data_IF_779286182528
#
_entry.id   IF_779286182528
#
_cell.length_a   1.000
_cell.length_b   1.000
_cell.length_c   1.000
_cell.angle_alpha   90.00
_cell.angle_beta   90.00
_cell.angle_gamma   90.00
#
_symmetry.space_group_name_H-M   'P 1'
#
loop_
_entity.id
_entity.type
_entity.pdbx_description
1 polymer ?
#
# COMPACT_ATOMS: atom_id res chain seq x y z
N UNK A 1 -6.57 -5.55 -26.70
CA UNK A 1 -5.80 -4.61 -25.55
C UNK A 1 -5.76 -6.29 -24.57
N UNK A 2 -4.55 -7.19 -24.42
CA UNK A 2 -4.44 -7.98 -23.55
C UNK A 2 -3.54 -7.40 -22.30
N UNK A 3 -4.83 -6.69 -21.10
CA UNK A 3 -4.14 -6.89 -19.68
C UNK A 3 -3.52 -7.90 -19.35
N UNK A 4 -1.92 -7.58 -19.58
CA UNK A 4 -1.27 -8.27 -18.74
C UNK A 4 -1.61 -8.01 -17.26
N UNK A 5 -2.02 -9.19 -16.70
CA UNK A 5 -1.92 -8.65 -15.39
C UNK A 5 -0.55 -9.13 -14.58
N UNK A 6 0.48 -8.04 -14.33
CA UNK A 6 1.69 -8.41 -14.25
C UNK A 6 1.06 -8.67 -12.24
N UNK A 7 1.73 -10.29 -12.06
CA UNK A 7 1.87 -10.65 -10.95
C UNK A 7 2.46 -9.59 -9.87
N UNK A 8 2.59 -8.93 -8.75
CA UNK A 8 2.74 -8.42 -7.83
C UNK A 8 2.93 -9.44 -6.51
N UNK A 9 3.98 -9.45 -5.57
CA UNK A 9 4.16 -9.76 -4.45
C UNK A 9 4.09 -9.02 -3.04
N UNK A 10 3.91 -8.88 -2.12
CA UNK A 10 4.20 -8.48 -0.80
C UNK A 10 4.33 -9.44 0.14
N UNK A 11 5.24 -9.57 0.52
CA UNK A 11 5.99 -10.62 1.78
C UNK A 11 5.58 -9.50 3.54
N UNK A 12 5.24 -10.27 4.31
CA UNK A 12 5.52 -9.80 6.02
C UNK A 12 6.56 -10.76 6.52
N UNK A 13 7.79 -9.67 6.95
CA UNK A 13 8.99 -10.24 7.39
C UNK A 13 8.43 -10.64 8.88
N UNK A 14 8.59 -12.13 9.09
CA UNK A 14 8.95 -12.59 10.72
C UNK A 14 11.05 -12.48 10.84
N UNK A 15 11.07 -12.98 12.06
CA UNK A 15 11.81 -13.25 12.54
C UNK A 15 12.82 -14.61 11.83
N UNK A 16 11.78 -15.54 12.03
CA UNK A 16 11.94 -16.84 11.21
C UNK A 16 12.01 -16.83 9.86
N UNK A 17 11.30 -16.08 9.02
CA UNK A 17 11.28 -16.16 7.63
C UNK A 17 12.72 -15.14 6.91
N UNK A 18 12.68 -14.14 7.58
CA UNK A 18 13.28 -12.73 6.91
C UNK A 18 14.47 -12.89 6.20
N UNK A 19 15.59 -13.98 6.47
CA UNK A 19 16.61 -14.55 5.97
C UNK A 19 16.15 -15.12 4.35
N UNK A 20 15.12 -15.86 4.19
CA UNK A 20 14.98 -16.89 3.30
C UNK A 20 14.34 -15.86 2.33
N UNK A 21 13.32 -14.90 2.77
CA UNK A 21 12.69 -13.74 2.29
C UNK A 21 13.31 -13.04 1.22
N UNK A 22 14.22 -12.47 1.77
CA UNK A 22 15.58 -11.43 1.07
C UNK A 22 16.53 -12.09 0.29
N UNK A 23 16.65 -13.77 0.11
CA UNK A 23 17.41 -14.31 -0.67
C UNK A 23 16.90 -15.45 -1.30
N UNK A 24 16.49 -16.38 -1.11
CA UNK A 24 16.41 -17.36 -1.79
C UNK A 24 14.77 -17.22 -2.58
N UNK A 25 13.81 -16.35 -1.89
CA UNK A 25 12.33 -16.50 -2.59
C UNK A 25 12.89 -15.36 -3.30
N UNK A 26 13.37 -13.90 -3.14
CA UNK A 26 13.73 -12.52 -3.96
C UNK A 26 14.36 -13.56 -5.58
N UNK A 27 15.09 -14.42 -5.62
CA UNK A 27 15.90 -14.70 -6.36
C UNK A 27 14.85 -15.92 -6.99
N UNK A 28 13.84 -16.49 -6.65
CA UNK A 28 13.08 -17.60 -7.13
C UNK A 28 12.16 -16.80 -7.97
N UNK A 29 11.37 -15.78 -7.44
CA UNK A 29 9.94 -14.82 -7.93
C UNK A 29 10.94 -14.12 -8.80
N UNK A 30 12.59 -13.23 -8.88
CA UNK A 30 13.13 -13.03 -10.14
C UNK A 30 13.19 -14.18 -11.43
N UNK A 31 14.14 -15.03 -11.38
CA UNK A 31 14.63 -15.98 -12.02
C UNK A 31 13.40 -17.01 -12.84
N UNK A 32 12.49 -17.48 -11.76
CA UNK A 32 11.65 -18.23 -11.93
C UNK A 32 10.41 -18.11 -12.27
N UNK A 33 9.82 -16.97 -11.53
CA UNK A 33 8.29 -17.29 -12.01
C UNK A 33 8.03 -15.58 -12.29
N UNK A 34 9.26 -14.77 -12.61
CA UNK A 34 9.26 -13.52 -13.45
C UNK A 34 8.73 -12.82 -13.10
N UNK A 35 8.11 -12.77 -11.59
CA UNK A 35 7.10 -11.92 -10.50
C UNK A 35 7.52 -10.10 -11.01
N UNK A 36 6.30 -9.36 -11.32
CA UNK A 36 6.81 -8.09 -11.93
C UNK A 36 6.96 -7.19 -10.76
N UNK A 37 6.87 -6.86 -9.85
CA UNK A 37 7.04 -6.22 -8.65
C UNK A 37 7.55 -7.55 -7.14
N UNK A 38 7.86 -6.99 -6.47
CA UNK A 38 8.42 -7.87 -4.85
C UNK A 38 8.43 -6.71 -4.03
N UNK A 39 7.81 -6.81 -2.89
CA UNK A 39 8.04 -5.77 -1.94
C UNK A 39 7.92 -6.82 -0.60
N UNK A 40 8.78 -6.21 0.35
CA UNK A 40 8.18 -6.72 1.64
C UNK A 40 8.73 -5.99 2.73
N UNK A 41 7.88 -5.68 4.02
CA UNK A 41 7.71 -5.39 5.08
C UNK A 41 7.96 -5.84 6.37
N UNK A 42 8.59 -5.45 7.13
CA UNK A 42 9.27 -6.09 8.28
C UNK A 42 8.27 -5.30 9.11
N UNK A 43 7.12 -5.73 10.54
CA UNK A 43 6.64 -5.38 11.04
C UNK A 43 7.55 -4.97 12.57
N UNK A 44 8.28 -5.39 13.04
CA UNK A 44 9.05 -5.46 13.77
C UNK A 44 10.19 -4.46 13.90
N UNK A 45 10.89 -3.78 12.91
CA UNK A 45 11.74 -2.92 12.88
C UNK A 45 11.86 -2.25 11.49
N UNK A 46 10.32 -2.10 10.95
CA UNK A 46 9.80 -0.88 9.83
C UNK A 46 10.53 -1.00 8.90
N UNK A 47 11.38 -2.30 8.57
CA UNK A 47 11.98 -2.51 7.33
C UNK A 47 11.30 -2.45 6.26
N UNK A 48 11.22 -1.62 5.11
CA UNK A 48 10.10 -1.86 3.98
C UNK A 48 11.20 -1.49 2.10
N UNK A 49 11.45 -2.64 1.49
CA UNK A 49 11.57 -2.34 0.34
C UNK A 49 10.90 -2.75 -0.70
N UNK A 50 10.71 -2.51 -1.91
CA UNK A 50 10.34 -2.62 -3.33
C UNK A 50 11.19 -2.99 -4.04
N UNK A 51 10.89 -3.65 -5.16
CA UNK A 51 11.84 -4.21 -6.39
C UNK A 51 10.95 -4.53 -7.70
N UNK A 52 11.56 -4.09 -8.72
CA UNK A 52 10.86 -3.89 -10.17
C UNK A 52 12.09 -4.82 -11.26
N UNK A 53 11.20 -5.98 -12.08
CA UNK A 53 11.75 -7.11 -13.03
C UNK A 53 12.06 -6.06 -14.13
N UNK A 54 13.28 -5.17 -14.20
CA UNK A 54 13.86 -4.91 -15.26
C UNK A 54 14.88 -5.60 -16.02
N UNK A 55 15.16 -5.64 -17.30
CA UNK A 55 15.66 -6.11 -18.05
C UNK A 55 16.01 -7.75 -17.35
N UNK A 56 15.08 -8.92 -16.75
CA UNK A 56 15.88 -9.94 -16.49
C UNK A 56 15.81 -9.23 -14.62
N UNK A 57 15.94 -8.94 -14.28
CA UNK A 57 16.79 -8.59 -13.00
C UNK A 57 15.85 -7.68 -12.10
N UNK A 58 15.70 -7.94 -10.81
CA UNK A 58 15.17 -7.13 -9.90
C UNK A 58 15.83 -5.87 -9.46
N UNK A 59 15.66 -4.57 -9.74
CA UNK A 59 16.21 -3.02 -9.41
C UNK A 59 15.09 -2.44 -8.27
N UNK A 60 16.21 -1.86 -7.26
CA UNK A 60 15.36 -1.26 -6.38
C UNK A 60 14.57 -0.23 -6.61
N UNK A 61 12.93 -0.05 -6.04
CA UNK A 61 12.28 1.04 -6.38
C UNK A 61 12.69 2.18 -5.19
N UNK A 62 13.24 3.00 -5.84
CA UNK A 62 13.94 4.32 -5.16
C UNK A 62 12.33 4.69 -4.39
N UNK A 63 12.49 4.83 -3.45
CA UNK A 63 11.41 5.99 -2.34
C UNK A 63 10.89 7.62 -3.17
N UNK A 64 10.19 8.17 -2.98
CA UNK A 64 9.95 9.33 -3.28
C UNK A 64 10.36 10.61 -2.40
N UNK A 65 10.04 11.89 -1.90
CA UNK A 65 10.35 12.80 -0.73
C UNK A 65 9.50 12.20 0.17
N UNK A 66 8.44 11.70 0.01
CA UNK A 66 7.72 11.01 1.35
C UNK A 66 8.21 9.63 1.89
N UNK A 67 9.08 8.80 1.44
CA UNK A 67 9.12 7.96 1.82
C UNK A 67 8.26 6.53 0.85
N UNK A 68 8.05 7.17 -0.23
CA UNK A 68 7.09 5.80 -0.48
C UNK A 68 7.28 5.38 -1.86
N UNK A 69 7.05 4.50 -1.91
CA UNK A 69 7.49 3.30 -3.26
C UNK A 69 6.27 3.10 -4.24
N UNK A 70 6.51 3.51 -5.18
CA UNK A 70 5.27 3.33 -6.93
C UNK A 70 5.10 2.08 -6.98
N UNK A 71 3.73 1.32 -6.91
CA UNK A 71 4.27 -0.36 -7.81
C UNK A 71 2.54 0.53 -9.36
N UNK A 72 3.50 0.49 -10.19
CA UNK A 72 3.24 0.52 -11.44
C UNK A 72 1.83 -0.74 -11.38
N UNK A 73 1.83 -1.86 -10.91
CA UNK A 73 1.01 -2.95 -10.74
C UNK A 73 -0.11 -2.11 -10.40
N UNK A 74 -0.18 -1.62 -8.99
CA UNK A 74 -1.49 -1.26 -8.21
C UNK A 74 -1.93 0.33 -8.65
N UNK A 75 -0.64 1.16 -9.27
CA UNK A 75 -1.15 2.71 -9.78
C UNK A 75 -1.14 3.28 -8.30
N UNK A 76 -0.71 2.31 -7.17
CA UNK A 76 -0.30 2.91 -5.83
C UNK A 76 1.06 3.47 -5.39
N UNK A 77 0.89 3.80 -4.46
CA UNK A 77 2.35 3.90 -3.17
C UNK A 77 1.62 3.03 -2.40
N UNK A 78 3.44 2.74 -2.28
CA UNK A 78 2.84 2.04 -0.56
C UNK A 78 4.21 2.38 0.12
N UNK A 79 4.09 2.60 1.51
CA UNK A 79 4.43 2.94 2.29
C UNK A 79 3.88 2.64 4.17
N UNK A 80 4.92 3.31 4.96
CA UNK A 80 5.03 2.92 6.26
C UNK A 80 3.81 3.97 6.65
N UNK A 81 2.74 3.53 6.99
CA UNK A 81 1.89 4.51 8.59
C UNK A 81 1.45 4.20 9.65
N UNK A 82 1.69 5.08 10.39
CA UNK A 82 1.36 4.45 12.21
C UNK A 82 1.95 2.91 12.53
N UNK A 83 3.49 2.93 11.83
CA UNK A 83 3.52 1.23 11.99
C UNK A 83 3.29 0.43 10.99
N UNK A 84 2.09 0.41 10.07
CA UNK A 84 1.73 -0.30 9.27
C UNK A 84 1.87 -0.32 7.71
N UNK A 85 2.31 -1.33 6.83
CA UNK A 85 2.18 -1.14 5.74
C UNK A 85 0.70 -0.38 4.87
N UNK A 86 0.68 0.82 4.41
CA UNK A 86 -0.13 1.16 3.68
C UNK A 86 -0.18 1.81 2.33
N UNK A 87 -1.30 1.37 1.69
CA UNK A 87 -1.43 2.07 0.23
C UNK A 87 -1.64 3.67 0.49
N UNK A 88 -1.15 4.43 -0.60
CA UNK A 88 -1.33 6.00 -1.09
C UNK A 88 -1.60 5.91 -2.27
N UNK A 89 -2.80 7.08 -2.78
CA UNK A 89 -3.23 7.66 -3.74
C UNK A 89 -2.18 8.14 -5.14
N UNK A 90 -1.91 8.32 -5.95
CA UNK A 90 -0.69 8.72 -7.10
C UNK A 90 -0.49 10.60 -6.47
N UNK A 91 -1.48 11.08 -5.73
CA UNK A 91 -1.58 12.49 -5.65
C UNK A 91 -1.02 12.40 -3.97
N UNK A 92 -0.52 10.95 -3.09
CA UNK A 92 -0.10 11.03 -1.73
C UNK A 92 -1.23 10.97 -1.03
N UNK A 93 -2.09 10.51 -1.19
CA UNK A 93 -3.08 10.60 -0.03
C UNK A 93 -3.70 9.07 0.24
N UNK A 94 -3.84 8.70 1.92
CA UNK A 94 -3.93 7.75 2.47
C UNK A 94 -5.55 7.45 1.67
N UNK A 95 -5.13 5.61 1.40
CA UNK A 95 -6.19 4.78 0.86
C UNK A 95 -6.51 4.79 2.19
N UNK A 96 -7.97 4.66 2.16
CA UNK A 96 -8.51 4.12 3.76
C UNK A 96 -8.87 2.77 3.48
N UNK A 97 -8.78 1.91 4.41
CA UNK A 97 -10.03 0.97 4.68
C UNK A 97 -11.33 0.98 4.54
N UNK A 98 -12.08 0.20 4.20
CA UNK A 98 -13.66 0.44 3.81
C UNK A 98 -14.03 0.76 5.37
N UNK A 99 -13.82 -0.17 6.18
CA UNK A 99 -13.95 0.90 8.12
C UNK A 99 -13.81 2.53 8.13
N UNK A 100 -12.28 2.71 7.58
CA UNK A 100 -12.34 3.52 7.98
C UNK A 100 -13.02 5.03 6.98
N UNK A 101 -13.20 4.18 5.97
CA UNK A 101 -14.02 5.13 5.48
C UNK A 101 -15.28 5.61 5.65
N UNK A 102 -16.13 4.18 6.15
CA UNK A 102 -17.31 4.24 6.56
C UNK A 102 -17.52 5.31 7.99
N UNK A 103 -16.20 5.00 8.67
CA UNK A 103 -16.44 5.94 10.38
C UNK A 103 -16.13 7.82 9.61
N UNK A 104 -15.09 7.47 8.90
CA UNK A 104 -15.39 9.25 8.00
C UNK A 104 -16.76 9.44 7.70
N UNK A 105 -17.20 9.02 6.77
CA UNK A 105 -18.33 9.40 6.04
C UNK A 105 -19.90 9.79 7.33
N UNK A 106 -19.88 8.74 8.46
CA UNK A 106 -20.47 8.88 9.21
C UNK A 106 -20.24 9.74 10.61
N UNK A 107 -18.74 10.35 10.63
CA UNK A 107 -18.43 11.49 11.27
C UNK A 107 -18.77 12.42 10.48
N UNK A 108 -18.54 12.66 9.27
CA UNK A 108 -19.08 14.14 8.80
C UNK A 108 -20.72 13.91 8.37
N UNK A 109 -21.41 12.95 8.57
CA UNK A 109 -23.27 12.97 8.44
C UNK A 109 -23.55 13.78 9.60
N UNK A 110 -23.19 13.17 11.02
CA UNK A 110 -23.43 13.80 12.46
C UNK A 110 -22.85 15.07 12.55
N UNK A 111 -21.51 15.57 12.07
CA UNK A 111 -21.05 16.96 11.88
C UNK A 111 -22.24 17.68 11.25
N UNK A 112 -22.71 17.55 9.86
CA UNK A 112 -23.50 17.95 8.67
C UNK A 112 -24.54 18.47 9.77
N UNK A 113 -24.97 17.15 10.19
CA UNK A 113 -26.58 17.74 11.20
C UNK A 113 -26.62 18.18 12.26
N UNK A 114 -25.63 18.02 13.51
CA UNK A 114 -25.71 19.55 13.98
C UNK A 114 -25.01 20.47 13.46
N UNK A 115 -24.48 21.11 12.78
CA UNK A 115 -24.76 22.53 11.78
C UNK A 115 -25.77 22.90 11.42
N UNK A 116 -26.49 21.46 10.40
CA UNK A 116 -28.17 21.98 10.27
C UNK A 116 -29.00 22.49 11.50
N UNK A 117 -29.10 21.51 12.40
CA UNK A 117 -30.01 21.56 13.85
C UNK A 117 -29.36 23.01 14.09
N UNK A 118 -28.55 23.62 14.36
CA UNK A 118 -27.96 24.83 14.72
C UNK A 118 -28.40 26.00 13.86
N UNK A 119 -28.44 25.75 12.54
CA UNK A 119 -29.32 26.78 12.00
C UNK A 119 -30.79 26.57 11.57
N UNK A 120 -31.39 26.04 12.53
CA UNK A 120 -32.78 25.78 12.83
C UNK A 120 -33.35 25.10 11.09
N UNK A 121 -32.49 24.02 10.57
CA UNK A 121 -32.61 23.52 9.68
C UNK A 121 -32.92 21.69 10.00
N UNK A 122 -34.37 20.78 9.72
CA UNK A 122 -34.42 19.31 10.36
C UNK A 122 -33.32 18.58 9.33
N UNK A 123 -32.37 18.15 9.37
CA UNK A 123 -31.70 17.22 8.23
C UNK A 123 -32.81 15.94 8.13
N UNK A 124 -32.83 16.00 6.71
CA UNK A 124 -33.15 14.84 6.23
C UNK A 124 -32.83 13.22 6.51
N UNK A 125 -33.48 12.48 7.14
CA UNK A 125 -32.86 11.29 7.58
C UNK A 125 -33.00 9.75 6.48
#
# INVERSE_FOLDING_TARGET
MLLFKHPLIIELLSDATARVDRTLKKDLYQDRFRTHEYFWFSPDDLEFAGFRLVSQRYQEIAPNEAGLLWSETLNLYLGIDHGQLRYFTADGQLVLTPEEDALQAQQQASRLAEQLRSLSIEPEV
#
